data_IF_198498637702
#
_entry.id   IF_198498637702
#
_cell.length_a   1.000
_cell.length_b   1.000
_cell.length_c   1.000
_cell.angle_alpha   90.00
_cell.angle_beta   90.00
_cell.angle_gamma   90.00
#
_symmetry.space_group_name_H-M   'P 1'
#
loop_
_entity.id
_entity.type
_entity.pdbx_description
1 polymer ?
#
# COMPACT_ATOMS: atom_id res chain seq x y z
N UNK A 1 3.50 -14.87 -22.85
CA UNK A 1 2.47 -13.66 -22.58
C UNK A 1 3.14 -12.50 -22.20
N UNK A 2 2.24 -11.95 -22.92
CA UNK A 2 2.87 -10.24 -23.41
C UNK A 2 3.24 -9.36 -22.19
N UNK A 3 4.12 -8.87 -22.09
CA UNK A 3 4.76 -8.42 -20.92
C UNK A 3 3.87 -7.01 -20.60
N UNK A 4 3.31 -6.41 -21.64
CA UNK A 4 2.76 -4.96 -21.60
C UNK A 4 1.04 -5.54 -20.70
N UNK A 5 0.81 -7.18 -20.85
CA UNK A 5 -0.69 -7.26 -20.45
C UNK A 5 -0.01 -7.51 -18.42
N UNK A 6 0.78 -8.21 -18.45
CA UNK A 6 1.42 -8.55 -16.97
C UNK A 6 1.10 -7.34 -16.56
N UNK A 7 1.79 -6.31 -17.00
CA UNK A 7 1.83 -4.74 -16.40
C UNK A 7 0.81 -4.43 -15.83
N UNK A 8 -0.02 -4.55 -17.22
CA UNK A 8 -1.89 -3.77 -16.57
C UNK A 8 -1.87 -4.54 -15.40
N UNK A 9 -2.06 -5.48 -15.27
CA UNK A 9 -2.78 -7.00 -14.59
C UNK A 9 -1.96 -5.92 -13.01
N UNK A 10 -0.89 -6.23 -13.00
CA UNK A 10 0.08 -5.53 -11.61
C UNK A 10 -0.28 -4.57 -11.34
N UNK A 11 -0.56 -3.00 -12.24
CA UNK A 11 -0.94 -1.72 -11.96
C UNK A 11 -2.87 -1.46 -11.76
N UNK A 12 -3.40 -2.59 -12.06
CA UNK A 12 -4.73 -2.82 -11.79
C UNK A 12 -5.00 -3.17 -10.13
N UNK A 13 -4.13 -4.48 -10.00
CA UNK A 13 -4.41 -4.80 -8.71
C UNK A 13 -3.77 -3.78 -7.52
N UNK A 14 -2.43 -3.03 -8.02
CA UNK A 14 -2.26 -2.18 -7.15
C UNK A 14 -3.40 -1.06 -6.90
N UNK A 15 -3.96 -0.67 -7.92
CA UNK A 15 -4.71 0.44 -7.60
C UNK A 15 -5.91 -0.13 -6.70
N UNK A 16 -6.33 -1.06 -6.64
CA UNK A 16 -7.34 -2.15 -6.37
C UNK A 16 -6.86 -1.98 -4.68
N UNK A 17 -5.91 -2.17 -4.56
CA UNK A 17 -5.15 -1.84 -2.91
C UNK A 17 -5.32 -0.95 -2.25
N UNK A 18 -4.40 0.11 -3.19
CA UNK A 18 -4.48 1.30 -3.00
C UNK A 18 -5.89 1.97 -2.81
N UNK A 19 -6.92 2.14 -3.28
CA UNK A 19 -8.48 2.12 -3.34
C UNK A 19 -8.97 1.54 -1.95
N UNK A 20 -8.73 0.47 -1.32
CA UNK A 20 -9.03 -0.41 -0.58
C UNK A 20 -8.52 0.70 0.79
N UNK A 21 -6.86 0.77 0.67
CA UNK A 21 -6.21 2.04 1.84
C UNK A 21 -7.10 2.98 2.22
N UNK A 22 -7.53 3.53 0.88
CA UNK A 22 -7.96 4.86 0.93
C UNK A 22 -9.24 4.84 2.03
N UNK A 23 -10.17 3.56 1.49
CA UNK A 23 -11.14 3.32 2.08
C UNK A 23 -11.48 3.18 3.77
N UNK A 24 -9.97 1.89 4.09
CA UNK A 24 -10.04 2.14 5.43
C UNK A 24 -9.53 3.14 6.10
N UNK A 25 -8.70 4.34 6.01
CA UNK A 25 -8.30 5.14 6.48
C UNK A 25 -9.58 6.06 6.49
N UNK A 26 -10.48 5.93 5.57
CA UNK A 26 -11.64 7.26 5.89
C UNK A 26 -13.25 6.78 7.10
N UNK A 27 -12.69 5.16 6.84
CA UNK A 27 -13.48 4.57 7.96
C UNK A 27 -13.15 4.30 9.24
N UNK A 28 -11.78 4.51 9.47
CA UNK A 28 -11.18 4.86 10.63
C UNK A 28 -11.38 6.06 11.15
N UNK A 29 -11.45 7.36 10.16
CA UNK A 29 -12.01 9.03 10.97
C UNK A 29 -13.13 9.25 11.24
N UNK A 30 -12.96 9.99 12.32
CA UNK A 30 -13.69 10.59 12.57
C UNK A 30 -14.91 11.87 12.09
N UNK A 31 -16.41 11.27 11.75
CA UNK A 31 -16.73 12.39 10.11
C UNK A 31 -16.54 13.78 10.62
N UNK A 32 -16.50 13.86 12.12
CA UNK A 32 -16.45 15.54 12.45
C UNK A 32 -15.10 16.19 12.22
N UNK A 33 -14.27 15.74 11.71
CA UNK A 33 -12.73 16.00 11.45
C UNK A 33 -12.52 16.53 10.09
N UNK A 34 -13.00 17.43 9.29
CA UNK A 34 -12.70 17.97 8.01
C UNK A 34 -11.73 17.38 7.59
N UNK A 35 -10.83 18.15 8.22
CA UNK A 35 -9.34 18.65 7.43
C UNK A 35 -8.93 17.30 7.01
N UNK A 36 -9.11 15.98 7.94
CA UNK A 36 -8.52 14.83 7.51
C UNK A 36 -9.45 14.53 6.43
N UNK A 37 -10.66 14.48 6.04
CA UNK A 37 -11.33 13.60 4.99
C UNK A 37 -10.41 14.44 3.52
N UNK A 38 -10.39 16.06 3.86
CA UNK A 38 -10.19 16.61 2.51
C UNK A 38 -8.44 15.86 2.25
N UNK A 39 -7.35 15.93 3.56
CA UNK A 39 -6.00 15.15 3.13
C UNK A 39 -6.42 13.25 2.32
N UNK A 40 -7.27 13.25 3.10
CA UNK A 40 -7.37 11.42 2.04
C UNK A 40 -7.96 11.61 0.78
N UNK A 41 -9.22 12.85 0.71
CA UNK A 41 -9.45 12.78 -1.02
C UNK A 41 -8.34 13.40 -1.75
N UNK A 42 -7.40 14.47 -1.11
CA UNK A 42 -6.21 14.21 -2.04
C UNK A 42 -5.23 13.27 -2.38
N UNK A 43 -4.81 12.45 -1.10
CA UNK A 43 -4.14 10.90 -1.47
C UNK A 43 -5.01 10.05 -2.40
N UNK A 44 -6.20 9.68 -2.07
CA UNK A 44 -6.61 9.03 -3.23
C UNK A 44 -6.45 9.78 -4.77
N UNK A 45 -6.74 11.44 -5.09
CA UNK A 45 -6.64 11.99 -6.37
C UNK A 45 -5.21 11.39 -6.63
N UNK A 46 -3.98 11.88 -5.63
CA UNK A 46 -2.95 11.87 -5.86
C UNK A 46 -2.53 10.19 -6.30
N UNK A 47 -3.00 9.17 -6.04
CA UNK A 47 -3.17 7.65 -6.11
C UNK A 47 -3.47 7.64 -7.44
N UNK A 48 -4.55 8.14 -7.83
CA UNK A 48 -5.40 7.78 -9.36
C UNK A 48 -3.94 8.42 -10.30
N UNK A 49 -3.77 9.26 -10.34
CA UNK A 49 -2.46 9.94 -10.70
C UNK A 49 -1.28 9.34 -11.47
N UNK A 50 -0.93 8.92 -10.01
CA UNK A 50 0.10 7.63 -9.94
C UNK A 50 -0.38 6.57 -10.89
N UNK A 51 -1.17 5.78 -11.51
CA UNK A 51 -1.87 4.77 -11.34
C UNK A 51 -2.04 4.94 -13.23
N UNK A 52 -2.84 6.40 -13.24
CA UNK A 52 -2.52 6.69 -14.73
C UNK A 52 -1.43 6.63 -15.34
N UNK A 53 -0.65 7.63 -14.79
CA UNK A 53 1.50 7.70 -15.08
C UNK A 53 1.92 6.43 -14.66
N UNK A 54 1.67 5.75 -14.29
CA UNK A 54 2.32 3.94 -14.71
C UNK A 54 1.39 3.17 -16.19
N UNK A 55 0.39 3.46 -15.86
CA UNK A 55 -0.61 3.04 -17.42
C UNK A 55 0.33 3.24 -18.41
N UNK A 56 0.65 5.22 -18.50
CA UNK A 56 1.88 5.41 -19.40
C UNK A 56 3.41 5.22 -19.12
N UNK A 57 3.35 4.23 -18.65
CA UNK A 57 5.02 4.15 -18.43
C UNK A 57 5.82 5.09 -17.78
N UNK A 58 5.73 6.52 -17.25
CA UNK A 58 6.39 7.08 -16.64
C UNK A 58 6.99 7.32 -15.79
N UNK A 59 8.18 8.18 -15.61
CA UNK A 59 9.36 7.90 -14.71
C UNK A 59 8.90 8.12 -13.23
N UNK A 60 8.14 9.69 -13.54
CA UNK A 60 7.64 10.46 -12.32
C UNK A 60 6.75 9.24 -11.50
N UNK A 61 6.02 8.34 -12.33
CA UNK A 61 4.72 8.09 -11.55
C UNK A 61 5.41 6.60 -10.78
N UNK A 62 6.60 5.92 -11.26
CA UNK A 62 7.70 4.61 -11.26
C UNK A 62 7.94 5.12 -9.87
N UNK A 63 8.97 6.44 -9.83
CA UNK A 63 9.24 6.99 -8.48
C UNK A 63 7.78 7.24 -7.19
N UNK A 64 6.89 7.86 -7.87
CA UNK A 64 6.05 8.31 -6.87
C UNK A 64 5.14 6.75 -6.65
N UNK A 65 5.26 5.92 -7.19
CA UNK A 65 5.02 4.41 -6.66
C UNK A 65 5.92 3.66 -5.56
N UNK A 66 7.31 4.19 -5.54
CA UNK A 66 7.68 3.82 -4.36
C UNK A 66 7.55 4.29 -3.47
N UNK A 67 7.38 5.96 -3.27
CA UNK A 67 6.58 6.51 -2.36
C UNK A 67 5.36 6.23 -1.45
N UNK A 68 4.35 5.74 -2.28
CA UNK A 68 3.08 4.91 -1.78
C UNK A 68 3.63 4.20 -1.58
N UNK A 69 4.06 2.62 -1.95
CA UNK A 69 4.75 1.57 -1.41
C UNK A 69 5.14 1.63 -0.07
N UNK A 70 6.25 2.84 0.24
CA UNK A 70 6.74 2.87 1.34
C UNK A 70 6.25 3.57 2.33
N UNK A 71 5.03 4.40 2.00
CA UNK A 71 3.41 4.90 3.29
C UNK A 71 3.18 3.67 3.22
N UNK A 72 2.60 2.80 3.14
CA UNK A 72 1.70 1.43 3.00
C UNK A 72 2.68 0.90 4.15
N UNK A 73 4.20 0.34 3.78
CA UNK A 73 4.81 -0.15 4.61
C UNK A 73 4.84 0.63 6.09
N UNK A 74 4.70 1.50 5.99
CA UNK A 74 5.36 2.30 7.33
C UNK A 74 3.91 2.45 8.22
N UNK A 75 2.60 2.52 7.68
CA UNK A 75 1.38 2.21 7.88
C UNK A 75 1.10 1.00 8.71
N UNK A 76 1.50 -0.11 8.11
CA UNK A 76 1.70 -1.66 7.95
C UNK A 76 2.47 -1.93 9.08
N UNK A 77 3.29 -1.72 9.08
CA UNK A 77 4.51 -1.29 10.69
C UNK A 77 4.01 -0.38 11.61
N UNK A 78 3.27 0.55 11.32
CA UNK A 78 2.59 1.30 12.58
C UNK A 78 1.37 0.17 13.24
N UNK A 79 0.91 0.29 11.70
CA UNK A 79 -0.43 -1.33 12.70
C UNK A 79 0.17 -2.48 13.67
N UNK A 80 1.23 -3.24 13.02
CA UNK A 80 2.01 -4.33 13.94
C UNK A 80 2.22 -3.85 15.14
N UNK A 81 3.19 -2.59 15.16
CA UNK A 81 3.25 -2.12 16.97
C UNK A 81 2.19 -2.06 17.27
N UNK A 82 1.24 -0.97 16.87
CA UNK A 82 0.37 -0.95 17.59
C UNK A 82 -0.90 -2.38 18.14
N UNK A 83 -0.58 -3.46 17.15
CA UNK A 83 -0.90 -4.51 17.71
C UNK A 83 -0.67 -5.45 18.60
N UNK A 84 0.76 -4.65 18.96
CA UNK A 84 1.89 -5.25 19.70
C UNK A 84 1.26 -4.27 21.28
N UNK A 85 1.40 -3.42 20.99
CA UNK A 85 1.09 -2.35 22.28
C UNK A 85 0.05 -2.47 23.44
N UNK A 86 -1.38 -3.42 22.56
CA UNK A 86 -2.34 -3.93 23.48
C UNK A 86 -2.08 -4.51 24.50
N UNK A 87 -0.87 -5.35 24.64
CA UNK A 87 -0.31 -6.46 24.98
C UNK A 87 0.61 -6.01 26.64
N UNK A 88 0.42 -5.04 27.24
CA UNK A 88 0.80 -4.60 28.41
C UNK A 88 0.27 -5.29 29.51
N UNK A 89 -1.15 -6.05 29.29
CA UNK A 89 -1.54 -6.11 30.10
C UNK A 89 -2.05 -8.01 30.57
N UNK A 90 -0.68 -9.08 29.64
CA UNK A 90 -0.64 -10.18 29.31
C UNK A 90 -0.02 -10.28 28.12
N UNK A 91 0.77 -11.46 28.72
CA UNK A 91 2.07 -11.76 27.94
C UNK A 91 1.24 -12.85 26.52
N UNK A 92 1.60 -12.34 25.41
CA UNK A 92 1.18 -13.11 24.51
C UNK A 92 1.75 -14.41 23.98
N UNK A 93 1.26 -15.25 23.98
CA UNK A 93 1.97 -16.72 23.36
C UNK A 93 2.84 -16.49 21.89
N UNK A 94 3.76 -17.13 21.60
CA UNK A 94 4.36 -17.06 20.41
C UNK A 94 3.44 -17.47 18.56
N UNK A 95 2.43 -18.06 19.71
CA UNK A 95 1.28 -18.52 18.54
C UNK A 95 0.53 -16.93 17.92
N UNK A 96 0.37 -16.53 19.36
CA UNK A 96 -0.35 -15.58 19.21
C UNK A 96 -0.40 -13.89 18.85
N UNK A 97 1.01 -13.46 18.81
CA UNK A 97 2.16 -12.75 18.25
C UNK A 97 2.21 -13.08 16.60
N UNK A 98 2.54 -14.29 15.90
CA UNK A 98 2.07 -14.62 14.98
C UNK A 98 0.82 -14.71 14.18
N UNK A 99 -0.09 -14.76 14.60
CA UNK A 99 -1.62 -14.31 14.52
C UNK A 99 -1.96 -13.21 14.37
N UNK A 100 -1.56 -12.21 14.71
CA UNK A 100 -1.92 -11.09 15.35
C UNK A 100 -1.24 -10.08 14.03
N UNK A 101 -0.06 -10.43 13.44
CA UNK A 101 0.68 -10.10 12.19
C UNK A 101 0.13 -10.55 10.93
N UNK A 102 -0.19 -12.01 11.04
CA UNK A 102 -1.10 -12.51 10.17
C UNK A 102 -2.65 -12.18 10.02
N UNK A 103 -2.88 -11.14 10.76
CA UNK A 103 -4.32 -10.85 10.93
C UNK A 103 -4.46 -9.94 9.76
N UNK A 104 -5.67 -10.04 8.51
CA UNK A 104 -5.98 -10.15 7.63
C UNK A 104 -5.51 -8.61 7.32
N UNK A 105 -6.12 -7.73 8.45
CA UNK A 105 -6.00 -6.04 8.18
C UNK A 105 -4.49 -5.97 8.70
N UNK A 106 -3.87 -6.19 9.16
CA UNK A 106 -2.23 -5.81 8.72
C UNK A 106 -1.12 -6.46 7.72
N UNK A 107 -1.57 -7.66 7.72
CA UNK A 107 -0.62 -8.32 6.32
C UNK A 107 -0.67 -7.68 5.45
N UNK A 108 -2.33 -7.13 4.85
CA UNK A 108 -2.71 -6.77 3.57
C UNK A 108 -1.94 -5.33 3.80
N UNK A 109 -1.43 -4.59 4.33
CA UNK A 109 -0.64 -3.15 4.58
C UNK A 109 0.75 -3.55 4.43
N UNK A 110 0.97 -4.82 4.65
CA UNK A 110 2.55 -4.93 4.69
C UNK A 110 2.79 -5.96 3.54
N UNK A 111 2.37 -6.94 2.81
CA UNK A 111 2.48 -7.82 1.91
C UNK A 111 2.19 -7.07 0.80
N UNK A 112 1.66 -7.05 0.26
CA UNK A 112 1.20 -5.88 -0.89
C UNK A 112 1.88 -5.30 -1.08
N UNK A 113 2.15 -3.91 -0.61
CA UNK A 113 3.25 -3.04 -0.84
C UNK A 113 4.97 -4.11 -0.84
N UNK A 114 4.68 -4.97 -0.26
CA UNK A 114 6.30 -5.39 -0.23
C UNK A 114 6.69 -6.19 -1.91
N UNK A 115 5.15 -6.81 -1.87
CA UNK A 115 4.88 -7.62 -3.49
C UNK A 115 5.38 -6.07 -4.78
N UNK A 116 4.64 -5.60 -4.43
CA UNK A 116 4.64 -4.08 -5.06
C UNK A 116 6.20 -3.89 -5.72
N UNK A 117 7.05 -3.69 -4.47
CA UNK A 117 8.21 -3.62 -4.43
C UNK A 117 8.71 -4.17 -5.13
N UNK A 118 9.05 -5.74 -4.73
CA UNK A 118 10.13 -6.78 -5.19
C UNK A 118 9.61 -6.97 -6.76
N UNK A 119 7.98 -6.13 -7.22
CA UNK A 119 7.76 -6.68 -8.62
C UNK A 119 8.21 -5.33 -9.83
N UNK A 120 8.32 -4.01 -9.37
CA UNK A 120 9.14 -2.90 -10.18
C UNK A 120 10.31 -3.29 -10.13
N UNK A 121 11.13 -3.78 -8.63
CA UNK A 121 12.52 -3.57 -8.43
C UNK A 121 13.37 -4.70 -9.70
N UNK A 122 12.41 -5.55 -10.22
CA UNK A 122 12.66 -6.48 -11.66
C UNK A 122 13.16 -5.28 -12.73
N UNK A 123 14.79 -5.93 -12.85
CA UNK A 123 15.10 -5.13 -14.05
C UNK A 123 14.22 -5.14 -15.41
N UNK A 124 13.84 -6.08 -15.48
CA UNK A 124 13.12 -6.47 -16.85
C UNK A 124 12.20 -5.06 -16.73
N UNK A 125 11.21 -4.66 -15.19
CA UNK A 125 10.44 -4.01 -14.93
C UNK A 125 10.78 -2.61 -15.19
N UNK A 126 11.65 -2.61 -14.09
CA UNK A 126 12.44 -0.97 -14.43
C UNK A 126 12.79 -0.62 -15.76
N UNK A 127 13.18 -1.18 -16.38
CA UNK A 127 13.70 -0.87 -17.79
C UNK A 127 12.85 -0.05 -18.70
N UNK A 128 11.61 -0.61 -18.25
CA UNK A 128 10.73 0.43 -19.08
C UNK A 128 10.03 1.27 -18.60
N UNK A 129 10.62 2.11 -17.57
CA UNK A 129 10.23 3.06 -16.70
C UNK A 129 11.09 4.26 -17.00
N UNK A 130 12.77 3.81 -17.12
CA UNK A 130 13.90 4.66 -17.45
C UNK A 130 13.97 4.89 -18.66
N UNK A 131 13.42 4.10 -19.62
CA UNK A 131 14.13 4.29 -21.27
C UNK A 131 13.07 5.88 -21.76
#
# INVERSE_FOLDING_TARGET
MDSTRTDKIAISLGALFASYVCYVLVMMNDPAVFSWNIAYGILFAALWICVWGLLRLKKWAYILSFVFAGLGLGLGAYLAHFAWTFWIFKEPTLAEKVLAVIHPRISVFTLAPALWLGYFLKLSVRARFVS
#
